data_IF_605686239541
#
_entry.id   IF_605686239541
#
_cell.length_a   1.000
_cell.length_b   1.000
_cell.length_c   1.000
_cell.angle_alpha   90.00
_cell.angle_beta   90.00
_cell.angle_gamma   90.00
#
_symmetry.space_group_name_H-M   'P 1'
#
loop_
_entity.id
_entity.type
_entity.pdbx_description
1 polymer ?
#
# COMPACT_ATOMS: atom_id res chain seq x y z
N UNK A 1 -1.64 -4.50 12.79
CA UNK A 1 -2.62 -3.59 11.66
C UNK A 1 -1.96 -2.88 10.68
N UNK A 2 -2.68 -2.56 9.93
CA UNK A 2 -1.97 -2.00 8.55
C UNK A 2 -2.89 -0.28 8.16
N UNK A 3 -2.33 0.24 7.90
CA UNK A 3 -2.63 2.07 7.09
C UNK A 3 -2.53 2.34 5.76
N UNK A 4 -2.97 2.40 4.95
CA UNK A 4 -3.00 2.68 4.02
C UNK A 4 -3.10 4.74 3.49
N UNK A 5 -1.43 4.95 2.69
CA UNK A 5 -1.22 6.43 2.66
C UNK A 5 -1.39 6.82 1.19
N UNK A 6 -2.45 7.83 1.18
CA UNK A 6 -2.67 8.14 -0.59
C UNK A 6 -1.49 9.05 -0.50
N UNK A 7 -1.10 9.06 -2.49
CA UNK A 7 -0.36 9.89 -2.82
C UNK A 7 0.18 11.46 -2.41
N UNK A 8 -0.58 12.13 -1.38
CA UNK A 8 0.05 13.35 -0.90
C UNK A 8 0.27 13.01 0.46
N UNK A 9 0.59 11.98 1.14
CA UNK A 9 1.25 11.78 2.36
C UNK A 9 -0.39 12.18 3.23
N UNK A 10 -1.26 11.92 2.89
CA UNK A 10 -2.96 11.68 3.33
C UNK A 10 -3.61 10.68 3.79
N UNK A 11 -4.46 9.89 4.72
CA UNK A 11 -4.71 9.11 4.74
C UNK A 11 -5.45 8.42 3.38
N UNK A 12 -5.86 7.14 3.01
CA UNK A 12 -6.59 6.81 1.90
C UNK A 12 -7.80 7.02 2.11
N UNK A 13 -8.51 7.98 0.81
CA UNK A 13 -9.69 8.45 0.58
C UNK A 13 -11.00 7.62 1.23
N UNK A 14 -11.52 7.83 2.04
CA UNK A 14 -12.63 7.21 2.85
C UNK A 14 -13.97 6.33 1.89
N UNK A 15 -13.83 6.39 0.23
CA UNK A 15 -14.19 5.70 -0.47
C UNK A 15 -13.45 4.32 -0.55
N UNK A 16 -12.43 4.40 -0.52
CA UNK A 16 -11.76 2.80 -0.34
C UNK A 16 -11.99 2.50 0.71
N UNK A 17 -12.72 2.93 1.87
CA UNK A 17 -12.70 2.11 3.35
C UNK A 17 -13.02 0.90 2.70
N UNK A 18 -14.26 0.82 2.30
CA UNK A 18 -15.62 0.33 1.72
C UNK A 18 -14.61 -1.22 1.21
N UNK A 19 -13.71 -0.67 0.18
CA UNK A 19 -12.84 -1.72 -0.53
C UNK A 19 -11.98 -2.78 0.27
N UNK A 20 -11.39 -1.80 1.13
CA UNK A 20 -10.70 -2.69 1.96
C UNK A 20 -11.46 -3.33 2.89
N UNK A 21 -12.37 -2.95 3.64
CA UNK A 21 -13.29 -3.71 4.46
C UNK A 21 -13.79 -4.98 3.75
N UNK A 22 -14.40 -5.07 2.86
CA UNK A 22 -14.63 -6.12 1.68
C UNK A 22 -14.13 -6.86 1.36
N UNK A 23 -12.85 -6.97 0.91
CA UNK A 23 -11.78 -7.83 0.95
C UNK A 23 -11.49 -8.48 1.97
N UNK A 24 -10.85 -7.44 2.90
CA UNK A 24 -10.74 -8.58 4.30
C UNK A 24 -11.66 -9.31 4.82
N UNK A 25 -12.92 -9.10 4.57
CA UNK A 25 -14.12 -9.74 5.16
C UNK A 25 -14.50 -10.96 4.24
N UNK A 26 -13.64 -11.54 2.84
CA UNK A 26 -13.70 -12.25 1.93
C UNK A 26 -13.39 -13.58 2.75
N UNK A 27 -14.34 -14.88 2.41
CA UNK A 27 -13.72 -16.37 2.66
C UNK A 27 -12.21 -16.49 2.22
N UNK A 28 -11.47 -17.55 2.70
CA UNK A 28 -10.07 -17.60 2.17
C UNK A 28 -10.78 -18.79 1.02
N UNK A 29 -11.24 -18.74 0.36
CA UNK A 29 -11.24 -19.03 -1.30
C UNK A 29 -10.80 -18.27 -2.30
N UNK A 30 -9.64 -18.54 -2.92
CA UNK A 30 -8.93 -18.25 -3.93
C UNK A 30 -10.31 -17.59 -5.18
N UNK A 31 -11.44 -18.42 -5.66
CA UNK A 31 -12.05 -17.84 -6.06
C UNK A 31 -12.84 -16.82 -5.49
N UNK A 32 -13.61 -17.18 -4.98
CA UNK A 32 -14.36 -15.49 -4.47
C UNK A 32 -13.54 -14.47 -3.99
N UNK A 33 -12.30 -14.02 -3.55
CA UNK A 33 -11.17 -13.36 -3.85
C UNK A 33 -10.75 -12.52 -5.40
N UNK A 34 -10.73 -13.59 -6.45
CA UNK A 34 -10.68 -13.26 -7.42
C UNK A 34 -11.67 -13.04 -8.11
N UNK A 35 -12.54 -13.36 -8.38
CA UNK A 35 -14.66 -12.54 -8.45
C UNK A 35 -14.38 -11.29 -7.73
N UNK A 36 -14.33 -11.12 -6.48
CA UNK A 36 -14.17 -9.48 -6.27
C UNK A 36 -13.96 -8.85 -6.91
N UNK A 37 -12.06 -9.54 -6.87
CA UNK A 37 -11.27 -8.33 -7.68
C UNK A 37 -11.41 -8.28 -8.83
N UNK A 38 -11.66 -9.07 -9.76
CA UNK A 38 -12.26 -8.35 -11.38
C UNK A 38 -13.71 -7.65 -11.16
N UNK A 39 -14.43 -8.06 -10.51
CA UNK A 39 -15.63 -6.95 -10.34
C UNK A 39 -15.32 -5.37 -9.93
N UNK A 40 -13.74 -5.58 -8.84
CA UNK A 40 -13.48 -4.08 -8.27
C UNK A 40 -12.71 -3.41 -9.63
N UNK A 41 -12.01 -4.12 -10.51
CA UNK A 41 -11.50 -3.60 -11.37
C UNK A 41 -12.13 -3.15 -12.58
N UNK A 42 -13.34 -3.92 -12.97
CA UNK A 42 -14.69 -3.38 -13.60
C UNK A 42 -14.57 -2.48 -13.31
N UNK A 43 -15.49 -2.30 -12.03
CA UNK A 43 -16.31 -0.71 -11.68
C UNK A 43 -15.24 0.33 -11.42
N UNK A 44 -14.37 0.46 -11.01
CA UNK A 44 -12.96 1.46 -10.49
C UNK A 44 -12.09 1.47 -11.94
N UNK A 45 -12.53 1.20 -13.35
CA UNK A 45 -11.48 1.15 -14.44
C UNK A 45 -10.77 1.04 -14.38
N UNK A 46 -9.63 -0.04 -13.48
CA UNK A 46 -8.11 -0.30 -12.99
C UNK A 46 -7.73 -1.17 -14.51
N UNK A 47 -6.53 -1.02 -13.85
CA UNK A 47 -6.13 -1.98 -15.60
C UNK A 47 -4.80 -2.38 -15.03
N UNK A 48 -4.43 -3.88 -14.68
CA UNK A 48 -3.56 -4.37 -13.91
C UNK A 48 -2.13 -4.19 -14.96
N UNK A 49 -2.08 -3.58 -16.47
CA UNK A 49 -0.73 -3.24 -17.29
C UNK A 49 -0.31 -1.94 -16.59
N UNK A 50 -0.74 -0.84 -15.46
CA UNK A 50 -0.46 0.11 -15.18
C UNK A 50 0.24 -0.25 -14.37
N UNK A 51 2.23 0.38 -14.31
CA UNK A 51 2.88 0.53 -13.23
C UNK A 51 2.76 0.72 -12.16
N UNK A 52 2.23 -0.11 -10.91
CA UNK A 52 1.72 -0.08 -9.63
C UNK A 52 3.27 0.40 -8.93
N UNK A 53 3.48 0.71 -7.71
CA UNK A 53 4.38 1.48 -6.69
C UNK A 53 3.55 1.56 -5.33
N UNK A 54 4.58 0.33 -4.50
CA UNK A 54 3.98 0.66 -3.61
C UNK A 54 4.91 0.91 -2.15
N UNK A 55 4.96 1.85 -1.26
CA UNK A 55 5.90 1.88 -0.25
C UNK A 55 5.29 0.99 1.04
N UNK A 56 6.49 0.89 1.46
CA UNK A 56 5.98 -0.05 3.10
C UNK A 56 7.36 0.04 3.49
N UNK A 57 6.55 0.01 5.42
CA UNK A 57 7.08 0.21 6.26
C UNK A 57 6.75 -0.18 7.68
N UNK A 58 7.27 -0.61 8.82
CA UNK A 58 6.88 -0.89 9.78
C UNK A 58 7.50 -0.63 10.97
N UNK A 59 6.52 -0.42 12.37
CA UNK A 59 7.48 -0.45 13.67
C UNK A 59 7.67 -1.71 14.38
N UNK A 60 8.60 -1.48 15.36
CA UNK A 60 9.11 -2.22 16.15
C UNK A 60 8.49 -3.27 16.72
N UNK A 61 6.88 -3.83 16.29
CA UNK A 61 6.11 -4.77 16.88
C UNK A 61 6.31 -5.85 16.45
N UNK A 62 6.04 -6.98 17.17
CA UNK A 62 6.99 -8.54 16.91
C UNK A 62 6.30 -9.12 16.01
N UNK A 63 5.43 -8.80 15.21
CA UNK A 63 4.81 -9.29 14.39
C UNK A 63 4.86 -8.39 12.78
N UNK A 64 5.77 -7.44 12.87
CA UNK A 64 5.58 -6.45 11.86
C UNK A 64 6.36 -6.65 10.65
N UNK A 65 7.50 -7.36 10.84
CA UNK A 65 8.49 -8.07 9.69
C UNK A 65 7.57 -8.99 8.90
N UNK A 66 7.16 -9.98 9.63
CA UNK A 66 5.55 -10.89 9.19
C UNK A 66 4.74 -10.55 8.13
N UNK A 67 4.34 -9.21 8.60
CA UNK A 67 3.05 -8.26 8.09
C UNK A 67 3.91 -7.58 6.86
N UNK A 68 4.81 -7.08 6.90
CA UNK A 68 5.45 -6.72 5.83
C UNK A 68 6.31 -6.97 4.61
N UNK A 69 6.44 -8.86 4.74
CA UNK A 69 6.88 -9.30 4.04
C UNK A 69 5.16 -9.76 3.37
N UNK A 70 4.26 -10.21 3.51
CA UNK A 70 3.16 -10.62 3.75
C UNK A 70 2.45 -9.44 2.65
N UNK A 71 2.69 -8.47 2.84
CA UNK A 71 2.16 -7.13 2.14
C UNK A 71 3.09 -7.18 0.61
N UNK A 72 4.51 -7.58 1.12
CA UNK A 72 5.55 -7.51 -0.02
C UNK A 72 5.20 -8.31 -1.10
N UNK A 73 4.93 -9.79 -0.55
CA UNK A 73 4.81 -10.98 -1.50
C UNK A 73 3.22 -10.43 -2.61
N UNK A 74 2.41 -10.06 -1.83
CA UNK A 74 0.77 -9.69 -2.71
C UNK A 74 1.27 -8.61 -3.52
N UNK A 75 1.76 -7.75 -3.32
CA UNK A 75 2.25 -6.67 -3.73
C UNK A 75 3.29 -7.37 -5.12
N UNK A 76 4.20 -7.87 -4.86
CA UNK A 76 4.99 -8.56 -6.35
C UNK A 76 4.00 -9.66 -7.05
N UNK A 77 2.69 -10.25 -6.52
CA UNK A 77 2.36 -11.09 -7.56
C UNK A 77 1.43 -9.96 -8.58
N UNK A 78 0.92 -8.96 -7.62
CA UNK A 78 0.37 -8.42 -9.05
C UNK A 78 1.26 -6.97 -9.33
N UNK A 79 2.51 -7.34 -9.78
CA UNK A 79 3.86 -6.89 -10.68
C UNK A 79 3.53 -5.57 -9.88
N UNK A 80 3.93 -5.18 -9.42
CA UNK A 80 3.87 -4.15 -8.15
C UNK A 80 5.44 -3.68 -8.21
N UNK A 81 6.05 -2.44 -7.93
CA UNK A 81 7.56 -1.96 -8.04
C UNK A 81 7.17 -1.61 -6.17
N UNK A 82 8.50 -2.12 -5.49
CA UNK A 82 7.94 -2.20 -4.47
C UNK A 82 9.14 -1.23 -3.88
N UNK A 83 9.13 -0.52 -2.61
CA UNK A 83 9.97 0.62 -1.75
C UNK A 83 9.74 -0.28 -0.25
N UNK A 84 10.95 -0.95 0.22
CA UNK A 84 10.67 -1.22 1.22
C UNK A 84 11.65 -0.63 2.41
N UNK A 85 11.16 0.11 3.09
CA UNK A 85 12.04 1.64 3.99
C UNK A 85 11.80 0.90 5.96
N UNK A 86 11.89 -0.76 5.73
CA UNK A 86 11.73 -1.42 6.96
C UNK A 86 11.30 -0.72 8.21
N UNK A 87 11.94 -0.40 9.11
CA UNK A 87 11.59 0.50 10.22
C UNK A 87 11.19 1.99 10.05
N UNK A 88 10.57 2.62 10.05
CA UNK A 88 10.00 3.88 10.29
C UNK A 88 9.17 4.19 11.16
N UNK A 89 8.86 5.35 12.23
CA UNK A 89 7.62 6.12 12.51
C UNK A 89 6.57 6.17 10.97
N UNK A 90 5.49 6.58 12.02
CA UNK A 90 3.99 6.47 10.81
C UNK A 90 4.22 7.82 10.22
N UNK A 91 4.66 9.10 10.52
CA UNK A 91 5.07 10.50 10.08
C UNK A 91 6.13 10.24 9.12
N UNK A 92 7.21 9.68 9.17
CA UNK A 92 8.10 9.28 8.49
C UNK A 92 8.23 8.53 6.84
N UNK A 93 6.52 7.53 7.07
CA UNK A 93 6.43 6.95 5.64
C UNK A 93 5.05 7.85 4.98
N UNK A 94 4.68 8.23 5.89
CA UNK A 94 3.70 10.07 5.29
C UNK A 94 4.71 10.55 4.39
N UNK A 95 5.97 11.17 5.55
CA UNK A 95 6.80 11.58 4.20
C UNK A 95 7.41 11.15 3.05
N UNK A 96 7.51 10.09 3.24
CA UNK A 96 8.24 9.05 2.41
C UNK A 96 7.80 9.49 0.74
N UNK A 97 6.54 9.10 1.38
CA UNK A 97 4.98 8.75 0.15
C UNK A 97 5.02 10.26 -0.49
N UNK A 98 4.59 10.75 0.23
CA UNK A 98 4.82 12.55 -0.37
C UNK A 98 5.61 13.25 -1.14
N UNK A 99 7.02 12.56 -0.26
CA UNK A 99 8.15 13.48 -1.55
C UNK A 99 8.22 12.33 -2.85
N UNK A 100 7.93 11.09 -2.94
CA UNK A 100 8.34 10.48 -3.72
C UNK A 100 7.25 10.48 -5.27
N UNK A 101 6.18 10.87 -4.84
CA UNK A 101 5.24 11.53 -5.61
C UNK A 101 4.82 12.85 -6.21
N UNK A 102 5.74 14.23 -5.14
CA UNK A 102 6.13 14.94 -5.92
C UNK A 102 7.17 15.11 -6.68
N UNK A 103 8.03 14.09 -6.69
CA UNK A 103 9.42 14.32 -7.24
C UNK A 103 10.57 15.11 -6.61
N UNK A 104 10.32 14.89 -4.94
CA UNK A 104 11.47 15.60 -4.34
C UNK A 104 11.34 17.27 -4.02
N UNK A 105 10.08 17.56 -4.06
CA UNK A 105 9.69 18.83 -4.21
C UNK A 105 9.40 19.34 -2.99
N UNK A 106 8.72 18.53 -2.28
CA UNK A 106 8.80 18.77 -0.26
C UNK A 106 9.82 18.34 -0.03
N UNK A 107 10.65 17.31 -0.01
CA UNK A 107 11.78 17.00 0.39
C UNK A 107 12.59 16.10 -0.08
N UNK A 108 13.90 15.18 0.33
CA UNK A 108 14.22 14.34 -0.20
C UNK A 108 13.39 12.77 0.50
N UNK A 109 13.20 11.59 0.03
CA UNK A 109 12.53 10.54 0.66
C UNK A 109 13.60 9.60 1.36
N UNK A 110 14.37 10.53 1.87
CA UNK A 110 15.17 9.60 2.72
C UNK A 110 15.09 9.84 4.17
N UNK A 111 15.57 9.28 5.30
CA UNK A 111 15.93 9.34 6.68
C UNK A 111 16.38 10.61 7.15
N UNK A 112 17.23 11.02 6.25
CA UNK A 112 18.39 12.44 5.98
C UNK A 112 17.00 13.81 5.81
N UNK A 113 16.55 13.51 4.80
CA UNK A 113 15.29 14.62 4.25
C UNK A 113 14.39 14.96 5.61
N UNK A 114 13.91 13.80 5.80
CA UNK A 114 12.79 14.12 6.98
C UNK A 114 13.51 14.71 8.30
#
# INVERSE_FOLDING_TARGET
GAKLIDPYGEMLDQSWEVYANNLSSLDDNIRVLWDYLEKLMTQLNVQLNDKATVAIAYDTRQSSPLLSNIVQRAAEILSANIMNFELMTTPQLHYTVRCYNDNELYGRYTEVGY
#
